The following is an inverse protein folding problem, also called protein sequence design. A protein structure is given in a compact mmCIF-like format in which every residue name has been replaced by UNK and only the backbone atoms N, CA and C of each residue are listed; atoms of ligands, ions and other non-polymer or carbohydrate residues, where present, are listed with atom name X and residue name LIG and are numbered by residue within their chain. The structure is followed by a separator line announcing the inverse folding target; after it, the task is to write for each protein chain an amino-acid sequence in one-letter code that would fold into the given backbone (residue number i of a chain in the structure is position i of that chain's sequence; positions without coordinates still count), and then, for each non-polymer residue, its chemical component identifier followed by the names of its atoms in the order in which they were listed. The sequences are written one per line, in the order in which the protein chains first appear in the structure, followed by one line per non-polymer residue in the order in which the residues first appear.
data_IF_695698723485
#
_entry.id   IF_695698723485
#
_cell.length_a   1.000
_cell.length_b   1.000
_cell.length_c   1.000
_cell.angle_alpha   90.00
_cell.angle_beta   90.00
_cell.angle_gamma   90.00
#
_symmetry.space_group_name_H-M   'P 1'
#
loop_
_entity.id
_entity.type
_entity.pdbx_description
1 polymer ?
#
# COMPACT_ATOMS: atom_id res chain seq x y z
N UNK A 1 10.23 0.95 11.04
CA UNK A 1 9.75 0.13 10.38
C UNK A 1 8.55 -0.77 10.33
N UNK A 2 7.59 -0.90 9.68
CA UNK A 2 6.47 -1.16 10.25
C UNK A 2 6.51 -2.91 9.36
N UNK A 3 6.14 -3.98 10.14
CA UNK A 3 6.19 -5.43 8.86
C UNK A 3 5.01 -6.27 9.42
N UNK A 4 3.95 -6.55 8.42
CA UNK A 4 3.15 -7.69 8.94
C UNK A 4 2.60 -8.80 7.93
N UNK A 5 2.34 -9.69 8.07
CA UNK A 5 1.68 -11.19 7.49
C UNK A 5 0.38 -11.20 7.80
N UNK A 6 -0.15 -12.00 5.85
CA UNK A 6 -1.26 -12.37 6.11
C UNK A 6 -1.20 -13.39 5.16
N UNK A 7 -2.53 -13.92 5.52
CA UNK A 7 -2.81 -15.37 4.60
C UNK A 7 -3.96 -14.65 3.68
N UNK A 8 -3.62 -14.75 2.65
CA UNK A 8 -4.86 -14.40 1.42
C UNK A 8 -5.22 -15.87 0.92
N UNK A 9 -6.73 -15.90 0.86
CA UNK A 9 -7.13 -17.21 -0.13
C UNK A 9 -7.32 -16.83 -1.71
N UNK A 10 -6.25 -16.71 -2.46
CA UNK A 10 -6.26 -16.41 -3.90
C UNK A 10 -4.76 -16.27 -4.27
N UNK A 11 -4.42 -16.82 -5.46
CA UNK A 11 -2.93 -16.90 -5.64
C UNK A 11 -2.07 -15.78 -5.74
N UNK A 12 -0.89 -15.73 -6.20
CA UNK A 12 0.20 -14.76 -6.05
C UNK A 12 0.04 -13.65 -6.66
N UNK A 13 -0.32 -13.99 -8.29
CA UNK A 13 -0.74 -12.96 -8.94
C UNK A 13 -2.10 -12.47 -8.86
N UNK A 14 -2.75 -12.67 -8.64
CA UNK A 14 -3.92 -12.42 -8.32
C UNK A 14 -3.96 -11.11 -7.25
N UNK A 15 -3.38 -11.33 -6.22
CA UNK A 15 -2.86 -10.37 -5.15
C UNK A 15 -2.48 -9.49 -5.37
N UNK A 16 -1.04 -9.47 -6.10
CA UNK A 16 -0.30 -8.63 -7.15
C UNK A 16 -1.27 -7.72 -7.76
N UNK A 17 -2.14 -8.24 -8.64
CA UNK A 17 -3.26 -8.19 -9.70
C UNK A 17 -3.71 -6.51 -8.80
N UNK A 18 -4.25 -7.20 -7.70
CA UNK A 18 -4.78 -6.64 -6.89
C UNK A 18 -4.35 -5.11 -6.33
N UNK A 19 -3.57 -5.22 -5.91
CA UNK A 19 -2.39 -4.13 -5.38
C UNK A 19 -2.42 -3.11 -6.67
N UNK A 20 -1.60 -3.85 -7.57
CA UNK A 20 -1.40 -2.93 -8.52
C UNK A 20 -2.88 -2.06 -9.70
N UNK A 21 -3.88 -2.38 -8.92
CA UNK A 21 -5.37 -1.98 -9.95
C UNK A 21 -5.57 -0.89 -9.21
N UNK A 22 -4.93 0.22 -9.67
CA UNK A 22 -5.13 1.44 -8.49
C UNK A 22 -6.52 2.22 -8.74
N UNK A 23 -7.22 2.03 -9.89
CA UNK A 23 -8.07 2.67 -10.33
C UNK A 23 -9.55 2.30 -9.45
N UNK A 24 -9.05 0.75 -8.74
CA UNK A 24 -9.95 0.17 -7.78
C UNK A 24 -9.63 0.71 -6.43
N UNK A 25 -8.88 1.72 -6.15
CA UNK A 25 -8.60 1.62 -4.88
C UNK A 25 -9.71 2.25 -3.98
N UNK A 26 -10.50 3.72 -4.68
CA UNK A 26 -11.28 4.72 -4.06
C UNK A 26 -12.51 4.03 -3.83
N UNK A 27 -12.87 2.41 -4.06
CA UNK A 27 -13.89 1.34 -4.07
C UNK A 27 -13.82 1.06 -2.82
N UNK A 28 -12.72 0.71 -2.09
CA UNK A 28 -12.50 -0.25 -0.93
C UNK A 28 -12.09 0.40 -0.13
N UNK A 29 -11.26 1.27 -0.05
CA UNK A 29 -10.10 2.13 0.81
C UNK A 29 -11.06 3.29 1.12
N UNK A 30 -11.57 3.67 2.10
CA UNK A 30 -12.56 4.98 2.13
C UNK A 30 -11.57 6.53 2.08
N UNK A 31 -10.31 5.79 2.80
CA UNK A 31 -9.31 7.01 3.30
C UNK A 31 -8.68 7.74 1.67
N UNK A 32 -9.26 7.01 1.10
CA UNK A 32 -8.72 7.11 -1.09
C UNK A 32 -9.54 8.36 -1.48
N UNK A 33 -9.35 9.90 -1.22
CA UNK A 33 -10.15 10.62 -2.05
C UNK A 33 -9.55 10.31 -3.36
N UNK A 34 -8.77 10.44 -3.95
CA UNK A 34 -8.31 9.84 -5.23
C UNK A 34 -6.76 9.25 -5.47
N UNK A 35 -6.32 8.82 -6.63
CA UNK A 35 -5.68 8.18 -6.90
C UNK A 35 -4.93 8.57 -8.77
N UNK A 36 -3.87 8.70 -8.90
CA UNK A 36 -3.67 8.91 -10.40
C UNK A 36 -2.13 8.61 -10.57
N UNK A 37 -2.21 7.80 -11.39
CA UNK A 37 -0.81 7.06 -11.69
C UNK A 37 -0.22 7.50 -13.20
N UNK A 38 0.98 7.27 -13.83
CA UNK A 38 1.38 7.84 -14.79
C UNK A 38 2.43 6.11 -15.13
N UNK A 39 2.85 5.47 -16.46
CA UNK A 39 3.79 4.65 -16.85
C UNK A 39 4.86 5.05 -16.55
N UNK A 40 6.28 5.24 -15.96
CA UNK A 40 7.36 5.59 -16.24
C UNK A 40 8.52 4.34 -16.32
N UNK A 41 8.29 3.26 -16.83
CA UNK A 41 9.27 2.44 -17.15
C UNK A 41 8.26 0.69 -17.11
N UNK A 42 8.69 0.02 -17.55
CA UNK A 42 8.50 -1.42 -17.81
C UNK A 42 8.01 -2.03 -15.87
N UNK A 43 6.40 -2.10 -16.39
CA UNK A 43 6.06 -2.88 -14.67
C UNK A 43 6.61 -0.97 -13.48
N UNK A 44 6.81 -0.22 -14.10
CA UNK A 44 7.22 1.08 -13.30
C UNK A 44 6.11 1.87 -13.07
N UNK A 45 5.72 2.38 -12.53
CA UNK A 45 4.34 3.45 -12.09
C UNK A 45 4.40 4.92 -10.76
N UNK A 46 4.43 5.70 -11.60
CA UNK A 46 4.27 7.04 -10.24
C UNK A 46 3.04 6.80 -10.06
N UNK A 47 2.65 6.94 -8.89
CA UNK A 47 1.52 7.06 -8.25
C UNK A 47 1.23 8.00 -7.05
N UNK A 48 0.17 8.73 -7.48
CA UNK A 48 0.06 9.98 -6.38
C UNK A 48 -1.22 9.88 -5.35
N UNK A 49 -1.18 9.57 -4.37
CA UNK A 49 -2.36 9.42 -3.54
C UNK A 49 -3.09 10.74 -2.82
N UNK A 50 -4.04 10.35 -2.65
CA UNK A 50 -5.07 11.67 -2.15
C UNK A 50 -5.11 11.29 -1.11
N UNK A 51 -5.21 11.10 0.31
CA UNK A 51 -6.24 10.47 1.13
C UNK A 51 -6.39 11.44 2.23
N UNK A 52 -7.70 11.02 3.00
CA UNK A 52 -8.33 11.88 3.88
C UNK A 52 -8.54 11.35 4.97
N UNK A 53 -7.48 11.35 6.00
CA UNK A 53 -7.63 10.25 7.45
C UNK A 53 -7.94 11.30 8.40
N UNK A 54 -6.90 11.72 9.18
CA UNK A 54 -6.99 12.98 10.15
C UNK A 54 -7.25 14.45 9.19
N UNK A 55 -6.07 14.08 8.17
CA UNK A 55 -5.94 15.65 7.46
C UNK A 55 -5.81 15.26 6.00
N UNK A 56 -6.22 15.69 4.80
CA UNK A 56 -5.87 15.68 3.78
C UNK A 56 -4.51 15.68 3.79
N UNK A 57 -3.59 14.59 3.27
CA UNK A 57 -2.41 14.15 2.97
C UNK A 57 -2.25 13.70 0.96
N UNK A 58 -1.21 14.49 0.74
CA UNK A 58 -1.01 14.31 -0.65
C UNK A 58 0.57 13.99 -0.75
N UNK A 59 0.23 12.36 -1.65
CA UNK A 59 2.19 12.28 -1.88
C UNK A 59 2.33 11.08 -3.14
N UNK A 60 2.99 11.23 -3.40
CA UNK A 60 3.65 10.43 -4.81
C UNK A 60 4.45 9.30 -4.76
N UNK A 61 4.79 8.25 -4.71
CA UNK A 61 5.56 7.03 -4.37
C UNK A 61 6.04 6.75 -6.01
N UNK A 62 7.01 5.93 -6.23
CA UNK A 62 7.49 5.35 -7.43
C UNK A 62 7.19 3.87 -7.03
N UNK A 63 6.65 2.79 -7.94
CA UNK A 63 5.90 1.72 -7.34
C UNK A 63 6.39 1.06 -8.93
N UNK A 64 7.25 -0.24 -7.85
CA UNK A 64 7.82 -1.32 -9.22
C UNK A 64 7.46 -3.09 -8.84
N UNK A 65 6.78 -3.35 -9.78
CA UNK A 65 6.09 -4.85 -10.06
C UNK A 65 7.41 -5.73 -10.52
N UNK A 66 7.35 -6.90 -9.50
CA UNK A 66 8.16 -8.20 -10.62
C UNK A 66 7.38 -9.03 -9.83
N UNK A 67 7.86 -10.30 -9.94
CA UNK A 67 6.91 -11.79 -9.78
C UNK A 67 6.04 -11.99 -8.97
N UNK A 68 7.09 -11.94 -7.62
CA UNK A 68 6.86 -11.78 -6.66
C UNK A 68 6.85 -10.80 -5.41
N UNK A 69 6.70 -9.16 -6.19
CA UNK A 69 6.83 -8.27 -5.37
C UNK A 69 6.31 -7.20 -5.98
N UNK A 70 5.94 -5.95 -5.18
CA UNK A 70 5.84 -4.68 -5.22
C UNK A 70 6.55 -3.77 -4.69
N UNK A 71 7.59 -3.03 -4.83
CA UNK A 71 8.02 -2.13 -4.43
C UNK A 71 7.69 -0.56 -4.52
N UNK A 72 8.44 0.31 -3.48
CA UNK A 72 8.04 1.92 -3.91
C UNK A 72 8.97 2.81 -2.59
N UNK A 73 9.51 3.33 -3.58
CA UNK A 73 10.23 4.09 -2.60
C UNK A 73 9.67 5.79 -3.17
N UNK A 74 9.90 6.76 -1.89
CA UNK A 74 9.43 8.26 -1.63
C UNK A 74 10.03 9.12 -2.89
N UNK A 75 8.67 9.77 -4.01
CA UNK A 75 9.22 10.78 -4.82
C UNK A 75 9.04 12.16 -3.71
N UNK A 76 8.00 12.56 -3.74
CA UNK A 76 7.35 13.85 -2.56
C UNK A 76 6.19 13.67 -1.76
N UNK A 77 5.69 14.30 -0.74
CA UNK A 77 4.92 14.72 -0.26
C UNK A 77 4.64 15.30 1.25
N UNK A 78 3.47 15.71 1.41
CA UNK A 78 3.17 16.43 2.33
C UNK A 78 2.67 15.35 4.03
N UNK A 79 3.61 16.02 4.98
CA UNK A 79 3.89 15.43 6.12
C UNK A 79 4.81 14.28 6.49
N UNK A 80 5.48 14.16 5.11
CA UNK A 80 6.61 12.70 5.48
C UNK A 80 7.59 13.27 4.63
N UNK A 81 8.61 12.83 4.75
CA UNK A 81 10.59 13.20 4.47
C UNK A 81 10.33 11.56 3.25
N UNK A 82 10.06 10.38 3.68
CA UNK A 82 10.86 9.48 3.07
C UNK A 82 9.52 8.40 3.51
N UNK A 83 9.24 7.20 2.62
CA UNK A 83 8.16 6.28 2.64
C UNK A 83 8.95 5.21 1.90
N UNK A 84 8.85 4.27 1.76
CA UNK A 84 9.67 3.13 1.17
C UNK A 84 9.01 1.68 2.27
N UNK A 85 8.79 0.70 1.24
CA UNK A 85 8.05 -0.30 1.62
C UNK A 85 8.04 -1.27 0.34
N UNK A 86 7.55 -2.35 0.64
CA UNK A 86 7.12 -3.47 -0.06
C UNK A 86 5.81 -4.41 0.74
N UNK A 87 5.21 -4.83 -0.66
CA UNK A 87 4.39 -6.54 -0.87
C UNK A 87 5.27 -7.25 -1.42
N UNK A 88 5.39 -8.52 -0.82
CA UNK A 88 5.88 -9.54 -0.88
C UNK A 88 4.87 -11.23 -1.19
N UNK A 89 4.53 -11.57 -2.13
CA UNK A 89 4.15 -12.66 -2.45
C UNK A 89 4.51 -13.86 -1.76
N UNK A 90 4.04 -14.92 -1.36
CA UNK A 90 5.24 -16.32 -0.72
C UNK A 90 3.82 -17.39 -1.28
N UNK A 91 4.03 -18.41 -2.14
CA UNK A 91 2.76 -19.77 -1.90
C UNK A 91 3.17 -20.11 -0.12
N UNK A 92 1.55 -20.06 -0.42
CA UNK A 92 1.37 -20.51 1.46
C UNK A 92 0.25 -21.83 1.10
N UNK A 93 0.74 -22.93 0.21
CA UNK A 93 -0.28 -23.57 -0.10
C UNK A 93 -1.61 -23.78 -0.47
N UNK A 94 -2.59 -24.88 -0.74
CA UNK A 94 -3.67 -24.83 -1.51
C UNK A 94 -4.79 -23.66 -1.82
N UNK A 95 -3.66 -22.90 -2.73
CA UNK A 95 -4.23 -21.87 -3.77
C UNK A 95 -3.80 -20.71 -2.50
N UNK A 96 -3.53 -20.71 -1.61
CA UNK A 96 -3.56 -19.46 -0.60
C UNK A 96 -2.15 -18.85 -0.72
N UNK A 97 -2.06 -17.77 -0.47
CA UNK A 97 -0.58 -16.75 -0.55
C UNK A 97 -0.62 -16.19 1.20
N UNK A 98 0.44 -16.11 1.54
CA UNK A 98 1.36 -15.59 2.36
C UNK A 98 1.64 -14.10 2.03
N UNK A 99 1.09 -13.06 2.37
CA UNK A 99 1.64 -11.49 2.00
C UNK A 99 2.32 -10.86 3.04
N UNK A 100 3.68 -10.41 2.55
CA UNK A 100 4.14 -10.37 3.87
C UNK A 100 4.68 -8.60 3.62
N UNK A 101 3.77 -7.70 4.43
CA UNK A 101 4.15 -5.93 3.86
C UNK A 101 4.97 -4.90 4.80
N UNK A 102 5.73 -4.67 4.23
CA UNK A 102 6.82 -3.65 5.01
C UNK A 102 6.67 -2.38 4.58
N UNK A 103 6.85 -1.01 5.44
CA UNK A 103 6.82 -0.09 5.28
C UNK A 103 7.52 0.53 6.40
N UNK A 104 8.12 1.76 5.64
CA UNK A 104 9.04 2.25 6.18
C UNK A 104 8.87 3.84 6.25
N UNK A 105 8.43 4.64 6.93
CA UNK A 105 7.88 6.16 6.91
C UNK A 105 8.58 6.89 7.86
N UNK A 106 9.08 8.23 7.36
CA UNK A 106 9.76 9.46 8.10
C UNK A 106 8.67 10.24 7.88
N UNK A 107 8.41 10.42 9.50
CA UNK A 107 7.27 11.69 9.12
C UNK A 107 7.82 13.28 9.49
N UNK A 108 7.43 14.27 8.94
CA UNK A 108 7.78 15.75 9.44
C UNK A 108 8.42 15.77 11.12
N UNK A 109 8.62 16.66 10.97
CA UNK A 109 8.58 17.11 12.75
C UNK A 109 7.72 18.19 13.18
N UNK A 110 6.79 18.02 12.38
CA UNK A 110 5.50 18.71 12.92
C UNK A 110 4.56 17.97 13.00
N UNK A 111 4.66 16.88 12.49
CA UNK A 111 3.72 16.06 12.86
C UNK A 111 3.34 15.23 14.16
N UNK A 112 1.92 15.72 14.82
CA UNK A 112 2.03 15.06 16.11
C UNK A 112 2.46 13.45 16.53
N UNK A 113 2.90 13.06 17.32
CA UNK A 113 2.75 11.39 17.34
C UNK A 113 1.88 10.90 17.86
N UNK A 114 0.68 11.42 18.06
CA UNK A 114 -1.03 10.45 18.07
C UNK A 114 -0.98 10.41 16.46
N UNK A 115 -0.61 10.98 16.04
CA UNK A 115 -1.06 11.31 14.35
C UNK A 115 0.06 10.20 13.71
N UNK A 116 0.77 9.96 13.90
CA UNK A 116 2.06 9.26 13.61
C UNK A 116 1.15 7.49 14.02
N UNK A 117 1.06 7.30 15.34
CA UNK A 117 0.64 6.64 15.90
C UNK A 117 -1.07 5.82 15.54
N UNK A 118 -2.20 7.30 15.02
CA UNK A 118 -3.18 6.34 14.50
C UNK A 118 -2.36 5.74 12.93
N UNK A 119 -1.72 6.47 12.34
CA UNK A 119 -1.62 5.65 10.74
C UNK A 119 -0.86 4.35 10.92
N UNK A 120 -0.22 4.29 12.46
CA UNK A 120 0.60 3.01 12.37
C UNK A 120 0.02 1.47 12.70
N UNK A 121 -0.90 1.91 13.79
CA UNK A 121 -1.73 1.25 14.94
C UNK A 121 -2.81 0.76 14.46
N UNK A 122 -3.85 1.22 13.53
CA UNK A 122 -5.07 1.67 13.47
C UNK A 122 -5.27 1.09 11.58
N UNK A 123 -4.75 2.46 10.91
CA UNK A 123 -5.23 2.22 9.85
C UNK A 123 -4.35 1.38 9.11
N UNK A 124 -3.15 1.05 9.33
CA UNK A 124 -2.27 -0.02 8.66
C UNK A 124 -2.92 -1.21 8.60
N UNK A 125 -3.60 -2.22 9.99
CA UNK A 125 -3.96 -3.15 9.85
C UNK A 125 -5.76 -3.50 9.35
N UNK A 126 -5.97 -2.13 9.43
CA UNK A 126 -7.56 -2.02 8.39
C UNK A 126 -7.27 -1.56 6.87
N UNK A 127 -6.24 -1.62 6.91
CA UNK A 127 -5.96 -1.31 5.13
C UNK A 127 -5.63 -2.60 4.40
N UNK A 128 -4.33 -3.76 5.53
CA UNK A 128 -4.24 -5.05 5.38
C UNK A 128 -5.50 -5.67 5.18
N UNK A 129 -6.90 -5.23 6.14
CA UNK A 129 -7.34 -6.42 6.21
C UNK A 129 -8.52 -6.20 4.63
N UNK A 130 -8.78 -4.74 3.96
CA UNK A 130 -9.35 -4.18 3.29
C UNK A 130 -8.43 -4.85 1.93
N UNK A 131 -7.14 -4.83 1.19
CA UNK A 131 -6.90 -5.72 0.35
C UNK A 131 -6.73 -7.09 0.74
N UNK A 132 -7.02 -8.15 1.43
CA UNK A 132 -7.37 -8.75 2.04
C UNK A 132 -8.95 -9.63 1.20
N UNK A 133 -10.02 -8.30 1.89
CA UNK A 133 -11.13 -8.31 1.60
C UNK A 133 -11.34 -8.86 0.02
N UNK A 134 -10.73 -7.96 -0.46
CA UNK A 134 -10.80 -7.08 -2.18
C UNK A 134 -9.65 -8.18 -2.98
N UNK A 135 -8.91 -8.56 -2.16
CA UNK A 135 -8.68 -10.05 -3.49
C UNK A 135 -9.01 -11.23 -3.24
N UNK A 136 -9.68 -11.60 -1.92
CA UNK A 136 -10.66 -12.49 -2.03
C UNK A 136 -12.07 -12.73 -2.70
N UNK A 137 -12.49 -11.76 -2.99
CA UNK A 137 -13.58 -11.62 -4.29
C UNK A 137 -12.84 -11.98 -5.34
N UNK A 138 -13.87 -12.93 -6.10
CA UNK A 138 -13.10 -13.92 -7.09
C UNK A 138 -14.71 -13.34 -8.65
#
# INVERSE_FOLDING_TARGET
MVRSEIIVDCSKEHFLDTVWNFDEYPKFLKEIRSIDYKEVGDNEREVTYDIDLIKRVRYTLRMKRTENRIEWTFVKGDMMKDNRGSWEVQDAGEGKTKVIYQVDIKFGLLVPNSVVDMLTKVNLPQMLNSFKVQAEKK
#
